data_IF_532679379151
#
_entry.id   IF_532679379151
#
_cell.length_a   1.000
_cell.length_b   1.000
_cell.length_c   1.000
_cell.angle_alpha   90.00
_cell.angle_beta   90.00
_cell.angle_gamma   90.00
#
_symmetry.space_group_name_H-M   'P 1'
#
loop_
_entity.id
_entity.type
_entity.pdbx_description
1 polymer ?
#
# COMPACT_ATOMS: atom_id res chain seq x y z
N UNK A 1 -23.35 -11.66 17.94
CA UNK A 1 -22.00 -12.22 17.52
C UNK A 1 -21.67 -13.86 17.85
N UNK A 2 -21.41 -14.11 19.20
CA UNK A 2 -21.31 -15.31 19.68
C UNK A 2 -22.47 -16.23 19.77
N UNK A 3 -23.43 -15.90 19.31
CA UNK A 3 -24.50 -16.65 19.91
C UNK A 3 -25.18 -17.37 18.02
N UNK A 4 -24.25 -16.25 17.06
CA UNK A 4 -24.75 -16.55 15.92
C UNK A 4 -23.60 -17.48 15.08
N UNK A 5 -21.97 -17.75 16.11
CA UNK A 5 -21.01 -18.58 15.32
C UNK A 5 -19.81 -17.58 14.53
N UNK A 6 -20.60 -16.53 14.55
CA UNK A 6 -19.86 -15.51 13.58
C UNK A 6 -18.71 -15.08 14.29
N UNK A 7 -17.24 -15.62 14.06
CA UNK A 7 -16.19 -15.30 15.00
C UNK A 7 -15.24 -14.81 13.64
N UNK A 8 -14.53 -13.51 13.92
CA UNK A 8 -13.72 -13.23 13.33
C UNK A 8 -12.25 -13.70 13.10
N UNK A 9 -11.82 -14.51 12.41
CA UNK A 9 -10.66 -14.94 12.26
C UNK A 9 -9.32 -13.66 12.66
N UNK A 10 -8.47 -14.40 13.06
CA UNK A 10 -7.57 -13.46 14.05
C UNK A 10 -6.07 -13.95 13.77
N UNK A 11 -5.03 -13.05 13.14
CA UNK A 11 -4.04 -13.50 12.83
C UNK A 11 -3.01 -14.01 14.28
N UNK A 12 -2.29 -14.91 14.31
CA UNK A 12 -1.49 -15.55 15.61
C UNK A 12 -0.28 -15.05 15.16
N UNK A 13 0.18 -14.28 14.54
CA UNK A 13 1.97 -14.47 14.62
C UNK A 13 1.53 -12.56 14.79
N UNK A 14 3.00 -12.11 15.48
CA UNK A 14 3.50 -10.55 15.52
C UNK A 14 4.11 -10.48 14.50
N UNK A 15 3.75 -9.88 13.32
CA UNK A 15 5.18 -8.75 12.37
C UNK A 15 6.50 -8.60 13.46
N UNK A 16 7.10 -9.03 12.86
CA UNK A 16 8.69 -8.12 13.13
C UNK A 16 9.22 -7.65 12.04
N UNK A 17 9.72 -6.72 12.15
CA UNK A 17 10.19 -5.34 11.39
C UNK A 17 11.65 -6.14 11.15
N UNK A 18 12.31 -5.84 9.88
CA UNK A 18 13.56 -6.15 9.61
C UNK A 18 14.26 -5.38 10.29
N UNK A 19 15.53 -5.67 10.52
CA UNK A 19 17.18 -4.88 11.40
C UNK A 19 18.13 -4.93 10.49
N UNK A 20 17.89 -3.77 9.31
CA UNK A 20 18.41 -4.07 8.27
C UNK A 20 19.44 -2.45 8.71
N UNK A 21 20.29 -2.15 8.14
CA UNK A 21 21.70 -1.11 8.24
C UNK A 21 20.71 0.38 7.90
N UNK A 22 20.87 1.06 9.22
CA UNK A 22 20.28 2.45 8.84
C UNK A 22 20.30 3.67 7.91
N UNK A 23 19.84 3.82 7.34
CA UNK A 23 19.89 4.82 5.61
C UNK A 23 19.42 6.23 6.45
N UNK A 24 19.13 7.43 5.94
CA UNK A 24 18.67 8.40 6.58
C UNK A 24 17.03 8.29 6.59
N UNK A 25 16.25 8.86 7.77
CA UNK A 25 15.15 8.68 7.97
C UNK A 25 14.96 9.96 7.63
N UNK A 26 13.51 10.20 7.08
CA UNK A 26 13.06 12.10 6.84
C UNK A 26 11.80 11.70 7.88
N UNK A 27 11.62 13.34 8.35
CA UNK A 27 10.67 13.72 8.89
C UNK A 27 8.80 13.35 9.03
N UNK A 28 8.45 13.14 9.93
CA UNK A 28 7.24 12.72 9.89
C UNK A 28 5.94 14.26 9.56
N UNK A 29 6.10 14.11 8.40
CA UNK A 29 5.52 15.43 7.76
C UNK A 29 3.72 15.42 7.80
N UNK A 30 3.87 14.41 7.70
CA UNK A 30 2.54 13.73 7.68
C UNK A 30 1.38 13.84 9.65
N UNK A 31 2.09 13.70 10.16
CA UNK A 31 1.84 14.14 11.68
C UNK A 31 0.67 13.31 12.03
N UNK A 32 -0.20 12.08 11.81
CA UNK A 32 -1.52 11.81 11.39
C UNK A 32 -2.35 12.37 10.58
N UNK A 33 -2.11 13.77 10.44
CA UNK A 33 -3.18 14.52 9.12
C UNK A 33 -2.85 13.06 8.05
N UNK A 34 -4.11 12.52 7.86
CA UNK A 34 -4.31 11.99 6.41
C UNK A 34 -5.06 12.58 6.09
N UNK A 35 -5.89 13.69 6.02
CA UNK A 35 -6.87 14.65 5.53
C UNK A 35 -5.87 14.66 4.27
N UNK A 36 -6.77 15.33 3.26
CA UNK A 36 -6.82 15.98 1.92
C UNK A 36 -7.57 16.42 1.63
N UNK A 37 -7.60 17.62 0.57
CA UNK A 37 -8.50 18.11 -0.16
C UNK A 37 -8.99 17.63 -1.55
N UNK A 38 -8.04 16.70 -2.60
CA UNK A 38 -7.99 16.52 -3.72
C UNK A 38 -6.88 15.42 -3.76
N UNK A 39 -7.43 14.50 -4.27
CA UNK A 39 -6.43 13.23 -5.03
C UNK A 39 -5.00 13.60 -5.18
N UNK A 40 -4.02 12.91 -5.12
CA UNK A 40 -2.81 13.25 -6.01
C UNK A 40 -2.00 13.84 -4.37
N UNK A 41 -2.81 14.67 -3.37
CA UNK A 41 -1.83 15.29 -2.51
C UNK A 41 -1.04 14.35 -1.46
N UNK A 42 -1.15 13.15 -1.06
CA UNK A 42 -0.40 12.43 0.29
C UNK A 42 -0.85 10.69 -0.84
N UNK A 43 0.73 10.06 -0.68
CA UNK A 43 0.53 8.76 -1.01
C UNK A 43 1.21 7.80 -0.07
N UNK A 44 0.83 6.70 0.65
CA UNK A 44 1.80 5.64 1.48
C UNK A 44 1.90 4.73 0.71
N UNK A 45 2.69 4.21 1.18
CA UNK A 45 3.31 2.71 1.20
C UNK A 45 3.75 2.21 1.80
N UNK A 46 3.44 0.97 2.11
CA UNK A 46 4.55 -0.23 2.95
C UNK A 46 4.54 -1.67 2.55
N UNK A 47 5.13 -2.46 2.63
CA UNK A 47 5.18 -3.89 2.12
C UNK A 47 4.78 -5.44 2.78
N UNK A 48 4.25 -6.15 2.50
CA UNK A 48 3.45 -6.88 2.88
C UNK A 48 3.86 -8.30 2.64
N UNK A 49 3.93 -9.55 3.80
CA UNK A 49 4.76 -10.79 3.54
C UNK A 49 3.18 -11.60 3.42
N UNK A 50 3.39 -12.59 2.23
CA UNK A 50 2.56 -13.56 2.26
C UNK A 50 2.87 -15.09 2.59
N UNK A 51 2.52 -15.75 3.15
CA UNK A 51 3.45 -17.18 2.97
C UNK A 51 2.68 -18.30 2.68
N UNK A 52 3.13 -19.21 1.81
CA UNK A 52 2.36 -19.90 1.14
C UNK A 52 3.31 -20.88 1.04
N UNK A 53 2.80 -22.70 0.61
CA UNK A 53 3.86 -24.18 0.79
C UNK A 53 4.91 -23.97 -0.39
N UNK A 54 4.67 -23.10 -1.38
CA UNK A 54 5.93 -23.33 -2.29
C UNK A 54 6.96 -21.96 -2.16
N UNK A 55 6.65 -21.37 -1.18
CA UNK A 55 7.69 -20.28 -0.47
C UNK A 55 7.05 -18.78 0.11
N UNK A 56 7.76 -17.65 -0.12
CA UNK A 56 7.52 -16.47 0.49
C UNK A 56 6.79 -15.11 -1.07
N UNK A 57 6.12 -14.04 -0.88
CA UNK A 57 4.84 -13.69 -1.46
C UNK A 57 5.49 -12.01 -1.05
N UNK A 58 5.47 -11.28 -1.73
CA UNK A 58 5.52 -9.70 -1.47
C UNK A 58 5.12 -8.95 -2.24
N UNK A 59 3.82 -8.05 -1.33
CA UNK A 59 3.59 -6.80 -2.15
C UNK A 59 3.72 -5.54 -1.46
N UNK A 60 3.97 -4.64 -2.22
CA UNK A 60 4.75 -3.11 -2.53
C UNK A 60 3.60 -2.58 -3.14
N UNK A 61 2.01 -1.93 -2.77
CA UNK A 61 1.29 -0.99 -3.41
C UNK A 61 1.97 0.79 -3.08
N UNK A 62 1.54 0.93 -3.50
CA UNK A 62 1.31 2.72 -3.42
C UNK A 62 0.05 2.81 -3.57
N UNK A 63 -0.90 3.29 -2.63
CA UNK A 63 -2.13 3.62 -1.91
C UNK A 63 -2.31 5.73 -2.04
N UNK A 64 -3.26 6.50 -2.58
CA UNK A 64 -3.48 7.47 -2.54
C UNK A 64 -3.92 7.42 -1.34
N UNK A 65 -3.85 8.51 -0.40
CA UNK A 65 -4.70 8.69 0.40
C UNK A 65 -6.07 9.60 0.65
N UNK A 66 -6.34 10.71 -0.17
CA UNK A 66 -7.50 10.68 -0.59
C UNK A 66 -8.78 9.67 -1.22
N UNK A 67 -8.81 9.10 -2.06
CA UNK A 67 -9.25 8.07 -2.91
C UNK A 67 -9.49 6.89 -2.23
N UNK A 68 -8.46 6.33 -1.42
CA UNK A 68 -8.00 4.46 -1.34
C UNK A 68 -7.80 4.02 -2.39
N UNK A 69 -7.54 4.82 -4.03
CA UNK A 69 -6.78 4.21 -4.92
C UNK A 69 -5.17 3.37 -4.76
N UNK A 70 -5.33 1.88 -5.34
CA UNK A 70 -4.18 1.75 -5.52
C UNK A 70 -3.47 2.48 -6.62
N UNK A 71 -2.41 2.88 -6.65
CA UNK A 71 -2.41 4.20 -8.23
C UNK A 71 -0.88 2.65 -8.85
N UNK A 72 -0.23 2.38 -7.72
CA UNK A 72 0.46 1.08 -8.86
C UNK A 72 0.98 0.03 -7.34
N UNK A 73 1.35 -0.92 -7.76
CA UNK A 73 1.86 -2.14 -6.83
C UNK A 73 2.91 -2.84 -7.49
N UNK A 74 3.98 -3.86 -7.32
CA UNK A 74 4.60 -4.77 -7.53
C UNK A 74 4.47 -5.83 -6.33
N UNK A 75 4.49 -7.45 -7.06
CA UNK A 75 4.82 -8.33 -6.81
C UNK A 75 6.32 -9.18 -6.80
N UNK A 76 7.12 -9.79 -5.76
CA UNK A 76 7.95 -10.21 -6.00
C UNK A 76 8.34 -11.52 -4.94
N UNK A 77 8.87 -12.26 -5.12
CA UNK A 77 9.17 -13.74 -4.25
C UNK A 77 10.46 -12.97 -3.05
N UNK A 78 11.02 -11.54 -3.25
CA UNK A 78 11.88 -11.12 -2.62
C UNK A 78 11.67 -9.52 -2.58
N UNK A 79 12.04 -8.92 -0.83
CA UNK A 79 11.65 -7.65 -0.96
C UNK A 79 12.92 -6.93 -1.04
N UNK A 80 13.01 -6.50 -2.38
CA UNK A 80 14.60 -5.82 -2.70
C UNK A 80 13.90 -4.32 -3.28
N UNK A 81 15.13 -3.79 -3.64
CA UNK A 81 14.76 -2.31 -4.49
C UNK A 81 14.27 -2.47 -5.75
N UNK A 82 15.22 -3.26 -6.40
CA UNK A 82 13.88 -3.40 -7.85
C UNK A 82 12.70 -3.67 -7.88
N UNK A 83 12.09 -4.39 -6.62
CA UNK A 83 10.64 -4.17 -6.72
C UNK A 83 9.78 -3.06 -6.02
N UNK A 84 10.61 -2.03 -5.59
CA UNK A 84 10.27 -0.37 -5.25
C UNK A 84 10.83 0.27 -6.51
N UNK A 85 11.50 -0.22 -7.28
CA UNK A 85 11.79 0.47 -8.79
C UNK A 85 10.71 0.22 -9.44
N UNK A 86 10.26 -0.72 -9.59
CA UNK A 86 8.88 -1.23 -10.47
C UNK A 86 7.16 -0.74 -10.14
N UNK A 87 7.44 -0.35 -8.58
CA UNK A 87 5.84 -0.01 -8.21
C UNK A 87 6.47 1.57 -8.23
N UNK A 88 7.65 2.51 -8.13
CA UNK A 88 7.94 4.00 -8.88
C UNK A 88 7.35 4.08 -9.73
N UNK A 89 7.79 2.95 -10.77
CA UNK A 89 7.92 3.41 -12.44
C UNK A 89 6.65 3.51 -13.10
N UNK A 90 5.68 2.41 -12.17
CA UNK A 90 4.20 2.04 -12.61
C UNK A 90 3.73 3.08 -12.23
N UNK A 91 3.82 3.96 -10.94
CA UNK A 91 2.82 4.86 -10.43
C UNK A 91 3.14 5.97 -11.24
N UNK A 92 4.48 6.75 -11.77
CA UNK A 92 4.56 7.77 -12.21
C UNK A 92 4.49 7.47 -13.62
N UNK A 93 4.57 6.53 -14.17
CA UNK A 93 4.15 6.16 -15.71
C UNK A 93 2.65 6.54 -15.96
N UNK A 94 1.66 6.42 -14.61
CA UNK A 94 0.15 6.43 -14.86
C UNK A 94 -0.40 8.17 -14.10
N UNK A 95 0.50 8.47 -13.54
CA UNK A 95 0.92 9.99 -12.72
C UNK A 95 1.75 10.61 -12.99
N UNK A 96 2.56 11.22 -14.09
CA UNK A 96 3.45 11.93 -14.03
C UNK A 96 3.55 13.00 -13.37
N UNK A 97 2.68 14.03 -13.57
CA UNK A 97 2.32 15.53 -12.67
C UNK A 97 2.23 15.28 -11.15
N UNK A 98 3.48 14.89 -10.19
CA UNK A 98 2.87 14.92 -8.79
C UNK A 98 3.97 15.57 -8.04
N UNK A 99 3.93 16.75 -8.77
CA UNK A 99 4.91 17.83 -8.17
C UNK A 99 4.64 18.13 -6.56
N UNK A 100 4.91 18.72 -5.63
CA UNK A 100 4.67 18.47 -4.00
C UNK A 100 3.60 17.43 -3.41
N UNK A 101 3.49 16.48 -3.86
CA UNK A 101 3.12 15.31 -3.27
C UNK A 101 4.04 14.94 -2.08
N UNK A 102 3.28 14.64 -1.30
CA UNK A 102 4.03 14.15 0.12
C UNK A 102 3.59 12.46 -0.28
N UNK A 103 4.88 12.10 -0.13
CA UNK A 103 4.93 10.09 0.00
C UNK A 103 5.50 9.82 1.20
N UNK A 104 4.52 9.14 1.95
CA UNK A 104 4.43 8.69 2.73
C UNK A 104 5.13 7.31 3.42
N UNK A 105 6.03 6.78 4.17
CA UNK A 105 5.87 5.13 4.27
C UNK A 105 6.60 5.11 6.14
N UNK A 106 6.56 3.80 6.61
CA UNK A 106 7.28 3.25 7.52
C UNK A 106 8.86 3.70 6.93
N UNK A 107 9.79 3.29 8.40
CA UNK A 107 11.30 3.38 8.05
C UNK A 107 11.72 2.15 7.81
N UNK A 108 11.51 1.05 6.89
CA UNK A 108 11.73 0.26 6.39
C UNK A 108 12.83 1.11 5.61
N UNK A 109 14.29 -0.48 5.76
CA UNK A 109 15.52 0.15 4.84
C UNK A 109 15.21 0.20 3.43
N UNK A 110 14.37 -0.12 2.53
CA UNK A 110 13.88 0.36 1.56
C UNK A 110 13.83 1.90 1.29
N UNK A 111 12.73 2.18 2.28
CA UNK A 111 12.33 3.54 1.75
C UNK A 111 13.40 4.90 2.65
N UNK A 112 14.68 4.03 2.91
CA UNK A 112 15.53 5.19 3.67
C UNK A 112 16.58 4.86 2.66
N UNK A 113 17.12 3.91 1.52
CA UNK A 113 17.72 3.93 0.75
C UNK A 113 18.16 5.09 -0.67
N UNK A 114 19.47 5.58 -0.82
CA UNK A 114 19.32 6.60 -1.51
C UNK A 114 18.53 6.62 -3.00
N UNK A 115 18.31 5.29 -3.58
CA UNK A 115 17.88 5.43 -4.82
C UNK A 115 16.29 5.96 -4.59
N UNK A 116 15.44 5.39 -3.31
CA UNK A 116 14.08 5.87 -3.39
C UNK A 116 13.68 7.31 -3.11
N UNK A 117 15.11 8.02 -2.22
CA UNK A 117 14.92 9.22 -1.73
C UNK A 117 15.00 10.29 -2.83
N UNK A 118 16.04 9.86 -3.76
CA UNK A 118 17.05 10.72 -5.15
C UNK A 118 15.61 10.13 -6.47
N UNK A 119 15.11 9.43 -6.51
CA UNK A 119 13.87 9.26 -7.27
C UNK A 119 12.58 10.24 -7.24
N UNK A 120 12.15 10.16 -5.39
CA UNK A 120 11.09 11.06 -5.13
C UNK A 120 11.47 12.20 -5.45
N UNK A 121 12.63 12.91 -4.99
CA UNK A 121 13.21 14.20 -5.03
C UNK A 121 13.34 14.46 -6.49
N UNK A 122 13.57 14.04 -7.95
CA UNK A 122 14.00 14.33 -8.97
C UNK A 122 12.26 14.58 -9.46
N UNK A 123 10.96 14.06 -8.84
CA UNK A 123 9.57 14.04 -9.22
C UNK A 123 9.27 15.15 -8.59
N UNK A 124 9.79 15.79 -8.07
CA UNK A 124 9.41 16.79 -6.84
C UNK A 124 8.70 16.73 -5.68
N UNK A 125 8.53 15.24 -5.42
CA UNK A 125 7.87 15.14 -4.21
C UNK A 125 8.74 14.91 -2.62
N UNK A 126 7.93 15.20 -1.69
CA UNK A 126 8.17 15.12 0.00
C UNK A 126 8.27 14.14 0.36
N UNK A 127 9.27 13.14 1.03
CA UNK A 127 9.19 12.48 1.27
C UNK A 127 8.89 12.42 3.19
N UNK A 128 8.07 11.53 3.71
CA UNK A 128 7.41 11.80 5.03
C UNK A 128 7.65 10.09 5.84
N UNK A 129 8.10 10.21 6.61
CA UNK A 129 8.37 8.65 7.53
C UNK A 129 7.58 8.78 8.67
N UNK A 130 6.79 7.78 8.86
CA UNK A 130 6.48 7.07 10.41
C UNK A 130 7.29 6.98 11.39
N UNK A 131 6.79 7.59 12.60
CA UNK A 131 8.04 7.03 13.75
C UNK A 131 8.13 6.03 13.81
N UNK A 132 9.41 5.83 14.30
CA UNK A 132 9.66 4.25 14.57
C UNK A 132 8.86 3.83 15.44
N UNK A 133 8.28 2.58 15.23
CA UNK A 133 7.28 1.41 16.15
C UNK A 133 5.97 1.83 16.60
N UNK A 134 5.52 3.01 15.76
CA UNK A 134 4.48 3.64 15.58
C UNK A 134 3.16 2.98 14.63
N UNK A 135 2.63 2.23 14.59
CA UNK A 135 2.12 1.85 13.92
C UNK A 135 0.60 3.04 13.44
N UNK A 136 -0.08 3.32 14.36
CA UNK A 136 -0.90 4.73 13.73
C UNK A 136 -0.59 5.57 12.87
N UNK A 137 1.04 5.63 12.79
CA UNK A 137 1.27 6.66 11.36
C UNK A 137 1.23 5.78 9.89
N UNK A 138 0.66 4.68 10.27
CA UNK A 138 0.49 3.74 8.74
C UNK A 138 -0.85 3.50 8.57
N UNK A 139 -1.51 3.63 9.44
CA UNK A 139 -3.18 3.06 10.09
C UNK A 139 -3.85 2.86 8.41
N UNK A 140 -3.76 3.90 7.24
CA UNK A 140 -3.96 3.22 6.22
C UNK A 140 -3.85 2.69 5.35
N UNK A 141 -2.62 1.87 5.28
CA UNK A 141 -1.85 0.62 4.54
C UNK A 141 -2.18 -0.45 5.69
N UNK A 142 -2.27 -0.31 6.92
CA UNK A 142 -2.66 -1.39 7.79
C UNK A 142 -3.86 -1.95 7.09
N UNK A 143 -5.05 -0.53 6.81
CA UNK A 143 -6.12 -1.03 6.85
C UNK A 143 -6.39 -1.75 5.29
N UNK A 144 -5.41 -1.23 4.59
CA UNK A 144 -5.56 -1.82 3.16
C UNK A 144 -4.98 -3.44 3.26
N UNK A 145 -4.08 -3.64 4.08
CA UNK A 145 -3.29 -5.03 3.77
C UNK A 145 -4.29 -5.79 4.62
N UNK A 146 -5.21 -5.24 5.57
CA UNK A 146 -6.17 -6.25 6.20
C UNK A 146 -7.50 -6.80 5.50
N UNK A 147 -7.59 -5.98 4.76
CA UNK A 147 -8.80 -5.99 3.64
C UNK A 147 -8.22 -7.09 2.32
N UNK A 148 -7.30 -7.02 2.39
CA UNK A 148 -6.40 -7.59 0.72
C UNK A 148 -6.37 -9.03 1.72
N UNK A 149 -5.96 -9.24 2.44
CA UNK A 149 -5.58 -10.71 3.60
C UNK A 149 -7.04 -11.20 4.19
N UNK A 150 -8.02 -10.38 4.63
CA UNK A 150 -8.81 -10.67 4.91
C UNK A 150 -10.13 -11.66 3.59
N UNK A 151 -10.18 -10.60 2.93
CA UNK A 151 -11.06 -10.84 1.55
C UNK A 151 -10.44 -12.12 0.56
N UNK A 152 -9.12 -12.53 0.55
CA UNK A 152 -8.24 -13.15 -0.69
C UNK A 152 -7.27 -14.42 -0.33
N UNK A 153 -6.70 -13.82 1.17
CA UNK A 153 -5.57 -14.68 1.94
C UNK A 153 -6.25 -15.39 2.45
N UNK A 154 -6.76 -15.30 3.76
CA UNK A 154 -6.91 -16.07 4.80
C UNK A 154 -7.78 -17.02 4.80
N UNK A 155 -7.49 -18.16 4.57
CA UNK A 155 -8.55 -19.35 4.50
C UNK A 155 -8.14 -19.84 3.58
N UNK A 156 -7.76 -19.19 2.09
CA UNK A 156 -7.68 -19.57 1.20
C UNK A 156 -5.66 -19.93 0.73
N UNK A 157 -5.05 -19.84 1.70
CA UNK A 157 -3.57 -20.18 1.56
C UNK A 157 -3.17 -21.38 0.20
N UNK A 158 -4.10 -22.22 0.43
CA UNK A 158 -3.64 -23.63 -0.31
C UNK A 158 -4.26 -23.62 -1.31
N UNK A 159 -5.26 -22.41 -1.82
CA UNK A 159 -5.76 -22.16 -3.56
C UNK A 159 -4.65 -21.71 -3.96
N UNK A 160 -3.63 -21.06 -4.22
CA UNK A 160 -2.50 -20.72 -4.68
C UNK A 160 -1.25 -21.67 -4.37
N UNK A 161 -1.39 -22.59 -5.71
CA UNK A 161 0.05 -23.61 -6.00
C UNK A 161 0.97 -22.86 -6.37
N UNK A 162 1.04 -21.91 -7.20
CA UNK A 162 2.29 -21.09 -7.44
C UNK A 162 2.07 -19.21 -7.24
N UNK A 163 3.50 -18.92 -7.63
CA UNK A 163 3.57 -17.01 -7.63
C UNK A 163 2.56 -16.70 -8.75
N UNK A 164 2.72 -17.36 -9.89
CA UNK A 164 2.11 -16.72 -10.89
C UNK A 164 0.25 -16.79 -10.88
N UNK A 165 -0.26 -17.87 -9.89
CA UNK A 165 -2.01 -17.97 -9.51
C UNK A 165 -2.13 -17.32 -8.22
N UNK A 166 -1.57 -16.62 -7.45
CA UNK A 166 -1.05 -15.70 -6.65
C UNK A 166 -1.21 -13.94 -7.29
N UNK A 167 0.01 -14.43 -8.19
CA UNK A 167 0.02 -12.98 -8.73
C UNK A 167 -1.65 -12.84 -9.71
N UNK A 168 -2.15 -13.68 -10.31
CA UNK A 168 -3.12 -12.95 -10.98
C UNK A 168 -4.33 -12.75 -9.95
N UNK A 169 -4.35 -13.76 -9.49
CA UNK A 169 -5.78 -13.42 -8.06
C UNK A 169 -5.34 -11.90 -7.31
N UNK A 170 -4.17 -11.19 -7.12
CA UNK A 170 -3.83 -10.25 -6.71
C UNK A 170 -4.00 -9.19 -7.83
N UNK A 171 -3.80 -9.14 -9.08
CA UNK A 171 -4.38 -7.87 -10.03
C UNK A 171 -5.76 -8.26 -9.91
N UNK A 172 -6.60 -9.22 -10.07
CA UNK A 172 -8.34 -9.24 -9.76
C UNK A 172 -8.61 -8.47 -8.91
N UNK A 173 -7.86 -8.88 -7.76
CA UNK A 173 -8.53 -8.38 -6.43
C UNK A 173 -8.65 -6.94 -6.70
N UNK A 174 -6.98 -6.13 -7.18
CA UNK A 174 -6.90 -4.78 -7.25
C UNK A 174 -7.37 -4.09 -8.44
N UNK A 175 -8.07 -4.54 -9.35
CA UNK A 175 -9.14 -4.46 -10.12
C UNK A 175 -10.35 -4.48 -9.67
N UNK A 176 -10.94 -5.23 -8.86
CA UNK A 176 -11.87 -5.27 -8.30
C UNK A 176 -12.15 -4.34 -7.26
N UNK A 177 -11.27 -3.78 -6.53
CA UNK A 177 -10.80 -3.41 -5.16
C UNK A 177 -11.25 -1.69 -5.91
N UNK A 178 -10.16 -1.29 -6.88
CA UNK A 178 -9.84 0.15 -7.26
C UNK A 178 -11.66 0.21 -8.45
N UNK A 179 -11.98 -0.56 -8.74
CA UNK A 179 -13.24 -0.15 -9.89
C UNK A 179 -14.71 -0.67 -9.50
N UNK A 180 -14.80 -1.82 -8.70
CA UNK A 180 -15.56 -1.90 -8.34
C UNK A 180 -16.42 -1.93 -6.38
N UNK A 181 -15.60 -2.15 -5.95
CA UNK A 181 -15.45 -2.18 -4.20
C UNK A 181 -15.82 -1.06 -3.89
N UNK A 182 -17.26 -0.78 -3.20
CA UNK A 182 -17.58 0.38 -2.50
C UNK A 182 -17.10 0.72 -1.09
N UNK A 183 -16.80 1.75 -0.99
CA UNK A 183 -16.20 2.29 0.40
C UNK A 183 -17.38 3.70 0.66
N UNK A 184 -17.36 3.52 2.21
CA UNK A 184 -17.84 4.85 2.95
C UNK A 184 -17.22 6.01 2.88
N UNK A 185 -15.87 5.96 2.88
CA UNK A 185 -15.00 7.18 3.02
C UNK A 185 -15.17 7.92 1.66
N UNK A 186 -15.27 7.25 0.42
CA UNK A 186 -15.23 7.32 -0.78
C UNK A 186 -16.98 8.01 -1.53
N UNK A 187 -17.79 7.94 -0.54
CA UNK A 187 -19.08 8.26 -0.76
C UNK A 187 -20.19 7.05 -1.37
N UNK A 188 -19.49 5.80 -1.09
CA UNK A 188 -20.06 4.45 -1.86
C UNK A 188 -19.71 4.50 -2.99
N UNK A 189 -18.73 5.16 -3.32
CA UNK A 189 -17.96 5.17 -4.60
C UNK A 189 -16.79 4.17 -4.89
N UNK A 190 -16.69 3.69 -5.95
CA UNK A 190 -15.07 2.63 -5.94
C UNK A 190 -13.87 4.00 -5.56
N UNK A 191 -12.97 3.88 -5.28
CA UNK A 191 -11.32 4.79 -5.60
C UNK A 191 -11.87 5.16 -6.57
N UNK A 192 -11.56 4.84 -8.26
CA UNK A 192 -11.28 5.17 -9.45
C UNK A 192 -12.83 6.48 -9.64
N UNK A 193 -14.02 5.83 -9.38
CA UNK A 193 -14.97 6.76 -9.69
C UNK A 193 -14.73 7.67 -8.86
N UNK A 194 -14.65 7.94 -7.48
CA UNK A 194 -14.44 8.99 -6.31
C UNK A 194 -13.12 9.58 -6.92
N UNK A 195 -12.17 9.29 -7.60
CA UNK A 195 -11.40 10.16 -8.13
C UNK A 195 -11.45 10.75 -9.09
N UNK A 196 -12.30 10.09 -10.33
CA UNK A 196 -12.75 10.95 -11.39
C UNK A 196 -13.98 11.56 -11.13
N UNK A 197 -14.76 11.80 -10.56
CA UNK A 197 -15.87 12.71 -9.90
C UNK A 197 -15.01 13.63 -9.02
N UNK A 198 -13.94 13.79 -8.59
CA UNK A 198 -13.40 14.54 -7.53
C UNK A 198 -12.24 15.29 -8.92
N UNK A 199 -12.01 14.92 -9.71
CA UNK A 199 -11.27 16.03 -10.55
C UNK A 199 -11.93 16.48 -11.93
N UNK A 200 -13.16 16.18 -12.07
CA UNK A 200 -13.81 16.13 -13.28
C UNK A 200 -14.76 17.68 -12.51
N UNK A 201 -15.26 17.81 -11.59
CA UNK A 201 -15.59 18.73 -11.10
C UNK A 201 -15.00 20.06 -10.50
N UNK A 202 -13.85 20.31 -11.43
CA UNK A 202 -12.83 21.57 -10.46
C UNK A 202 -13.09 21.98 -12.12
#
# INVERSE_FOLDING_TARGET
>A
MHKEGLLGKRPKEKYHSYKGEVGKIADNIIARNFSTTAPLQKWTTDVSQFNFSWGKCYISPVLDMNTNEIISYDLSMSPNLEQISRMLDRAFNKFPSVEGLIFHSDQGWQYQHPYFRNTLHQHGIVQSMSRKGNCYDNCIMETFFGRLKNEMYYGYEKDYSSFEEFSRAVEEYIDYYNNKRIQAKTKWMSPVQYRMTSMGSA
#
